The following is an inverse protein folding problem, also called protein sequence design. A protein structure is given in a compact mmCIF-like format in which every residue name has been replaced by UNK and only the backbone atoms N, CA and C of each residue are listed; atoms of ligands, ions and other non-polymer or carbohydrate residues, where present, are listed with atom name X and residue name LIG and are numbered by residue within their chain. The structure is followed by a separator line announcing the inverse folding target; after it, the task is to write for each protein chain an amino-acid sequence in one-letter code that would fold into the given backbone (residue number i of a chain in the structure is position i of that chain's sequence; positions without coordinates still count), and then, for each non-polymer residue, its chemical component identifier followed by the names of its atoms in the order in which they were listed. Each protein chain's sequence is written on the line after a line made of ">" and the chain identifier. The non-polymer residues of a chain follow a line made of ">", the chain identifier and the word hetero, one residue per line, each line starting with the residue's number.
data_IF_257952671067
#
_entry.id   IF_257952671067
#
_cell.length_a   1.000
_cell.length_b   1.000
_cell.length_c   1.000
_cell.angle_alpha   90.00
_cell.angle_beta   90.00
_cell.angle_gamma   90.00
#
_symmetry.space_group_name_H-M   'P 1'
#
loop_
_entity.id
_entity.type
_entity.pdbx_description
1 polymer ?
#
# COMPACT_ATOMS: atom_id res chain seq x y z
N UNK A 1 10.80 -0.60 -5.18
CA UNK A 1 10.39 -0.15 -4.83
C UNK A 1 9.94 -0.78 -2.93
N UNK A 2 9.32 -0.46 -1.87
CA UNK A 2 10.00 -1.22 -0.33
C UNK A 2 9.16 -2.31 -0.24
N UNK A 3 7.87 -2.62 -1.01
CA UNK A 3 7.62 -4.13 -1.21
C UNK A 3 7.53 -4.73 -2.62
N UNK A 4 7.60 -6.28 -2.07
CA UNK A 4 8.14 -6.92 -3.48
C UNK A 4 6.48 -7.83 -4.04
N UNK A 5 6.40 -7.92 -5.38
CA UNK A 5 5.83 -8.73 -5.84
C UNK A 5 5.53 -10.07 -5.13
N UNK A 6 6.80 -10.58 -4.84
CA UNK A 6 6.93 -11.74 -4.17
C UNK A 6 6.35 -12.17 -2.90
N UNK A 7 6.60 -10.61 -2.06
CA UNK A 7 6.06 -10.61 -0.51
C UNK A 7 4.73 -9.68 -0.67
N UNK A 8 3.88 -9.42 -2.17
CA UNK A 8 2.41 -9.34 -1.91
C UNK A 8 1.41 -10.60 -2.05
N UNK A 9 2.31 -11.55 -3.22
CA UNK A 9 1.88 -12.87 -3.66
C UNK A 9 1.89 -13.72 -2.31
N UNK A 10 2.90 -13.60 -1.44
CA UNK A 10 2.88 -14.53 0.40
C UNK A 10 1.30 -13.90 0.62
N UNK A 11 1.65 -12.91 0.80
CA UNK A 11 0.49 -12.29 1.43
C UNK A 11 -0.98 -12.36 1.44
N UNK A 12 -1.28 -12.55 -0.02
CA UNK A 12 -2.54 -12.41 -0.83
C UNK A 12 -2.84 -14.28 -0.68
N UNK A 13 -1.61 -14.98 -0.73
CA UNK A 13 -1.74 -16.70 -1.28
C UNK A 13 -1.74 -17.06 -2.56
N UNK A 14 -1.03 -15.84 -3.42
CA UNK A 14 -1.47 -16.04 -4.79
C UNK A 14 -0.16 -16.87 -4.88
N UNK A 15 -0.58 -18.12 -6.08
CA UNK A 15 0.18 -18.78 -6.54
C UNK A 15 1.02 -18.80 -8.02
N UNK A 16 -0.06 -17.96 -8.94
CA UNK A 16 0.35 -17.84 -10.07
C UNK A 16 1.04 -16.77 -10.57
N UNK A 17 1.30 -16.56 -11.63
CA UNK A 17 2.23 -15.15 -12.12
C UNK A 17 1.60 -14.52 -13.49
N UNK A 18 0.23 -15.11 -13.90
CA UNK A 18 -0.48 -14.43 -14.82
C UNK A 18 -0.78 -12.90 -14.67
N UNK A 19 -0.62 -12.62 -13.54
CA UNK A 19 -1.03 -11.26 -12.40
C UNK A 19 0.30 -10.59 -12.17
N UNK A 20 1.11 -10.67 -12.40
CA UNK A 20 2.82 -10.10 -11.85
C UNK A 20 2.48 -8.90 -12.39
N UNK A 21 2.43 -8.63 -13.37
CA UNK A 21 2.32 -6.92 -14.08
C UNK A 21 1.38 -5.50 -13.29
N UNK A 22 0.06 -6.94 -13.40
CA UNK A 22 -0.91 -5.93 -12.33
C UNK A 22 -0.49 -5.84 -10.97
N UNK A 23 -0.13 -6.41 -10.03
CA UNK A 23 0.38 -6.66 -8.44
C UNK A 23 1.44 -5.32 -8.88
N UNK A 24 2.57 -5.22 -9.64
CA UNK A 24 3.38 -4.82 -9.53
C UNK A 24 2.81 -2.50 -9.85
N UNK A 25 2.09 -3.06 -10.32
CA UNK A 25 1.67 -1.16 -10.68
C UNK A 25 0.13 -1.38 -9.24
N UNK A 26 0.18 -2.64 -8.77
CA UNK A 26 -0.71 -2.02 -7.59
C UNK A 26 0.01 -1.41 -6.67
N UNK A 27 1.59 -2.32 -6.75
CA UNK A 27 2.05 -1.79 -5.30
C UNK A 27 2.60 -0.15 -6.21
N UNK A 28 3.26 0.19 -7.28
CA UNK A 28 3.55 1.26 -7.46
C UNK A 28 2.57 2.77 -7.01
N UNK A 29 0.89 1.96 -7.18
CA UNK A 29 -0.06 3.27 -6.75
C UNK A 29 0.31 2.99 -5.12
N UNK A 30 0.19 2.15 -4.39
CA UNK A 30 0.21 2.51 -3.36
C UNK A 30 1.17 2.90 -1.90
N UNK A 31 2.23 2.51 -2.76
CA UNK A 31 3.67 2.95 -2.53
C UNK A 31 3.68 4.98 -2.99
N UNK A 32 2.99 5.08 -3.47
CA UNK A 32 3.03 6.58 -4.05
C UNK A 32 1.53 7.27 -3.36
N UNK A 33 0.71 6.48 -3.08
CA UNK A 33 -0.43 7.01 -1.86
C UNK A 33 0.18 7.38 -1.18
N UNK A 34 1.35 6.32 -0.24
CA UNK A 34 1.79 6.34 1.06
C UNK A 34 2.78 7.69 1.03
N UNK A 35 3.68 7.37 0.05
CA UNK A 35 4.54 8.73 0.13
C UNK A 35 3.73 10.20 0.44
N UNK A 36 2.93 10.57 -0.81
CA UNK A 36 2.04 11.62 -0.82
C UNK A 36 1.19 11.71 0.38
N UNK A 37 0.90 10.68 0.94
CA UNK A 37 0.40 11.11 2.81
C UNK A 37 1.52 11.43 3.55
N UNK A 38 2.51 10.69 3.49
CA UNK A 38 3.62 11.20 4.48
C UNK A 38 4.69 12.45 4.10
N UNK A 39 4.18 12.89 2.89
CA UNK A 39 5.41 13.77 2.15
C UNK A 39 6.50 13.77 2.52
N UNK A 40 7.29 12.36 2.22
CA UNK A 40 8.36 11.89 2.44
C UNK A 40 8.44 10.36 1.71
N UNK A 41 9.79 10.63 1.01
CA UNK A 41 10.00 8.98 0.01
C UNK A 41 10.39 7.96 0.79
N UNK A 42 10.15 6.77 0.83
CA UNK A 42 10.83 5.62 1.46
C UNK A 42 11.80 4.71 0.55
N UNK A 43 12.70 4.51 1.15
CA UNK A 43 13.60 3.90 0.37
C UNK A 43 13.78 2.47 1.29
N UNK A 44 14.21 0.89 0.44
CA UNK A 44 14.52 -0.12 0.70
C UNK A 44 15.39 -0.29 1.86
N UNK A 45 15.39 -0.71 2.99
CA UNK A 45 13.93 -1.05 4.02
C UNK A 45 13.22 0.11 4.29
N UNK A 46 12.13 -0.28 4.34
CA UNK A 46 10.95 0.55 4.98
C UNK A 46 10.66 0.22 6.25
N UNK A 47 10.06 1.48 7.56
CA UNK A 47 9.85 0.83 8.63
C UNK A 47 8.90 -0.09 8.31
N UNK A 48 8.58 -1.41 9.19
CA UNK A 48 7.69 -2.53 8.91
C UNK A 48 6.33 -1.85 8.81
N UNK A 49 5.64 -0.46 9.73
CA UNK A 49 4.44 -0.54 9.14
C UNK A 49 4.06 0.27 7.90
N UNK A 50 5.22 1.17 7.78
CA UNK A 50 4.74 1.27 6.27
C UNK A 50 4.85 0.37 5.27
N UNK A 51 5.03 -0.74 5.24
CA UNK A 51 5.26 -1.88 4.37
C UNK A 51 3.97 -2.22 4.57
N UNK A 52 3.31 -2.66 5.90
CA UNK A 52 1.97 -3.40 5.90
C UNK A 52 0.87 -2.20 5.48
N UNK A 53 1.07 -1.31 5.48
CA UNK A 53 0.12 -0.01 4.72
C UNK A 53 0.23 -0.23 3.27
N UNK A 54 1.48 -0.30 2.63
CA UNK A 54 1.14 -0.91 1.45
C UNK A 54 0.61 -2.10 0.83
N UNK A 55 1.17 -2.95 1.75
CA UNK A 55 0.25 -4.45 1.69
C UNK A 55 -1.51 -4.61 1.81
N UNK A 56 -1.17 -3.56 2.87
CA UNK A 56 -2.84 -3.66 2.88
C UNK A 56 -3.79 -2.29 1.77
N UNK A 57 -3.15 -1.81 1.02
CA UNK A 57 -3.81 -1.00 -0.01
C UNK A 57 -4.10 -1.70 -1.31
N UNK A 58 -2.72 -2.54 -1.19
CA UNK A 58 -2.27 -3.83 -2.80
C UNK A 58 -3.27 -4.44 -2.24
N UNK A 59 -3.69 -4.99 -1.20
CA UNK A 59 -4.86 -6.26 -0.66
C UNK A 59 -5.87 -5.76 -1.58
N UNK A 60 -6.41 -4.56 -0.94
CA UNK A 60 -7.91 -3.83 -1.11
C UNK A 60 -7.73 -3.56 -2.07
N UNK A 61 -6.82 -2.83 -3.44
CA UNK A 61 -7.40 -3.26 -4.60
C UNK A 61 -7.80 -4.21 -5.39
N UNK A 62 -6.91 -5.50 -4.98
CA UNK A 62 -6.19 -6.70 -5.65
C UNK A 62 -7.77 -7.52 -5.12
N UNK A 63 -8.53 -7.55 -4.13
CA UNK A 63 -9.83 -8.00 -4.14
C UNK A 63 -11.33 -6.62 -4.61
N UNK A 64 -10.77 -5.91 -4.65
CA UNK A 64 -12.11 -4.69 -5.24
C UNK A 64 -11.69 -4.24 -6.28
N UNK A 65 -11.42 -5.07 -7.65
CA UNK A 65 -10.76 -4.22 -8.49
C UNK A 65 -12.35 -3.69 -9.30
N UNK A 66 -13.27 -3.94 -9.11
CA UNK A 66 -14.59 -3.07 -9.47
C UNK A 66 -14.62 -1.57 -8.36
N UNK A 67 -15.78 -1.02 -8.77
CA UNK A 67 -16.05 0.15 -7.56
C UNK A 67 -16.00 -0.54 -6.55
N UNK A 68 -15.44 -0.09 -5.54
CA UNK A 68 -15.78 -0.27 -4.08
C UNK A 68 -16.57 0.03 -3.60
N UNK A 69 -17.41 -0.49 -2.17
CA UNK A 69 -18.02 -0.30 -1.50
C UNK A 69 -17.94 1.01 -0.99
N UNK A 70 -18.23 2.41 -0.60
CA UNK A 70 -17.37 3.44 0.04
C UNK A 70 -17.06 3.08 1.66
N UNK A 71 -18.05 2.43 2.25
CA UNK A 71 -17.85 2.09 3.51
C UNK A 71 -16.38 1.56 3.71
N UNK A 72 -16.45 0.44 2.95
CA UNK A 72 -15.35 -0.73 3.06
C UNK A 72 -13.69 0.07 2.85
N UNK A 73 -14.20 1.10 1.64
CA UNK A 73 -13.15 1.96 1.13
C UNK A 73 -12.55 2.75 2.76
N UNK A 74 -13.47 3.41 3.00
CA UNK A 74 -13.20 4.59 4.12
C UNK A 74 -12.39 3.52 5.54
N UNK A 75 -12.84 2.24 5.63
CA UNK A 75 -11.94 1.93 6.31
C UNK A 75 -10.88 1.27 6.37
N UNK A 76 -10.70 1.14 5.71
CA UNK A 76 -8.88 0.42 4.38
C UNK A 76 -8.15 1.78 4.98
N UNK A 77 -8.82 2.90 3.95
CA UNK A 77 -8.44 4.13 4.14
C UNK A 77 -7.65 4.45 5.91
N UNK A 78 -9.00 4.45 6.91
CA UNK A 78 -8.17 4.62 8.51
C UNK A 78 -7.39 4.11 8.45
N UNK A 79 -7.17 2.44 8.43
CA UNK A 79 -6.19 1.24 8.90
C UNK A 79 -4.96 2.16 8.08
N UNK A 80 -4.80 2.60 6.71
CA UNK A 80 -3.46 2.51 6.04
C UNK A 80 -3.18 4.21 6.44
N UNK A 81 -3.57 4.93 6.97
CA UNK A 81 -3.72 6.47 7.57
C UNK A 81 -2.99 6.36 8.87
N UNK A 82 -3.51 5.31 9.94
CA UNK A 82 -3.48 5.10 11.31
C UNK A 82 -1.51 4.62 11.32
N UNK A 83 -1.02 3.47 10.26
CA UNK A 83 0.01 2.90 9.86
C UNK A 83 0.77 3.52 9.83
N UNK A 84 0.82 5.02 8.58
CA UNK A 84 1.84 5.95 8.39
C UNK A 84 1.74 6.98 9.04
N UNK A 85 0.90 7.58 9.84
CA UNK A 85 0.29 8.94 10.29
C UNK A 85 2.11 8.89 11.56
N UNK A 86 2.62 8.22 12.36
CA UNK A 86 4.04 8.23 12.85
C UNK A 86 5.13 8.68 11.56
N UNK A 87 4.52 8.53 10.56
CA UNK A 87 6.17 8.83 9.57
C UNK A 87 6.24 9.33 8.29
N UNK A 88 4.74 10.79 8.65
CA UNK A 88 4.98 11.76 8.62
C UNK A 88 5.50 12.93 8.82
N UNK A 89 6.03 13.61 7.51
CA UNK A 89 7.40 14.61 8.05
C UNK A 89 6.73 16.16 8.12
N UNK A 90 6.96 16.82 9.65
CA UNK A 90 6.16 17.40 9.67
C UNK A 90 6.19 18.86 9.26
N UNK A 91 7.90 18.63 9.18
CA UNK A 91 8.10 19.75 8.49
C UNK A 91 7.63 20.33 6.59
N UNK A 92 7.30 19.38 6.09
CA UNK A 92 6.33 19.29 4.97
C UNK A 92 4.97 19.57 4.49
N UNK A 93 4.61 19.52 6.02
CA UNK A 93 2.85 19.62 6.13
C UNK A 93 2.21 21.05 5.95
N UNK A 94 3.24 22.03 6.11
CA UNK A 94 2.44 23.20 6.02
C UNK A 94 3.32 23.93 4.39
#
# INVERSE_FOLDING_TARGET
>A
MIVTVDEVKTHLRIQYTEEDAYLTSLIAQAQTAAEDYCRTQFSDPAPEPVRLAVLLMVGFYYENRDIPDMTTYKAMRMAFDSLLYPYRDPEKMF
#
